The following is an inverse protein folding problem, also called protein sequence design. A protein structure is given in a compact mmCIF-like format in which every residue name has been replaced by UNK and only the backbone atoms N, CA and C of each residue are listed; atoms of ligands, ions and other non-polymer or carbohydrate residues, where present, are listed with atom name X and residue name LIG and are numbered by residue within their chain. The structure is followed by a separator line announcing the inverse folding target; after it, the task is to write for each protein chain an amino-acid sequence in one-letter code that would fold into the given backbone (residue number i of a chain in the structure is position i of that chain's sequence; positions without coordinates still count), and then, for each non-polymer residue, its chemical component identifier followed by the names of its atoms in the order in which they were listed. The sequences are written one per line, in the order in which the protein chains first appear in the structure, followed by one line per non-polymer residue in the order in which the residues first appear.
data_IF_633883719902
#
_entry.id   IF_633883719902
#
_cell.length_a   1.000
_cell.length_b   1.000
_cell.length_c   1.000
_cell.angle_alpha   90.00
_cell.angle_beta   90.00
_cell.angle_gamma   90.00
#
_symmetry.space_group_name_H-M   'P 1'
#
loop_
_entity.id
_entity.type
_entity.pdbx_description
1 polymer ?
#
# COMPACT_ATOMS: atom_id res chain seq x y z
N UNK A 1 -10.49 -19.44 23.50
CA UNK A 1 -10.67 -17.89 23.58
C UNK A 1 -11.64 -17.80 21.63
N UNK A 2 -11.20 -18.47 20.79
CA UNK A 2 -12.36 -18.55 19.63
C UNK A 2 -13.54 -19.37 19.95
N UNK A 3 -13.68 -20.25 20.54
CA UNK A 3 -14.88 -20.85 21.37
C UNK A 3 -15.81 -19.98 22.06
N UNK A 4 -15.31 -19.65 22.79
CA UNK A 4 -15.28 -18.57 23.92
C UNK A 4 -16.07 -17.22 23.48
N UNK A 5 -15.59 -16.92 22.67
CA UNK A 5 -15.86 -14.85 21.71
C UNK A 5 -16.55 -15.56 20.89
N UNK A 6 -16.64 -16.14 20.21
CA UNK A 6 -17.17 -16.56 18.93
C UNK A 6 -17.40 -15.46 17.74
N UNK A 7 -15.72 -15.24 17.55
CA UNK A 7 -15.45 -14.11 16.87
C UNK A 7 -15.89 -14.06 15.55
N UNK A 8 -16.90 -12.34 14.81
CA UNK A 8 -17.02 -12.97 13.44
C UNK A 8 -16.20 -12.31 12.77
N UNK A 9 -14.90 -11.57 13.00
CA UNK A 9 -13.39 -11.29 12.14
C UNK A 9 -12.35 -12.03 13.03
N UNK A 10 -11.21 -12.29 12.37
CA UNK A 10 -10.13 -12.01 12.70
C UNK A 10 -9.40 -11.50 11.65
N UNK A 11 -8.52 -10.74 12.65
CA UNK A 11 -7.61 -10.12 11.23
C UNK A 11 -6.01 -10.42 12.23
N UNK A 12 -5.27 -11.13 11.23
CA UNK A 12 -3.83 -11.42 11.66
C UNK A 12 -2.84 -10.20 10.88
N UNK A 13 -1.78 -9.80 11.55
CA UNK A 13 -0.74 -8.83 11.19
C UNK A 13 0.64 -9.60 10.97
N UNK A 14 0.84 -11.32 11.20
CA UNK A 14 1.84 -11.63 10.96
C UNK A 14 1.81 -12.99 10.68
N UNK A 15 3.05 -13.76 9.97
CA UNK A 15 3.12 -15.26 9.46
C UNK A 15 2.53 -16.33 10.61
N UNK A 16 3.61 -15.97 11.50
CA UNK A 16 3.47 -16.37 13.20
C UNK A 16 2.13 -17.01 13.59
N UNK A 17 1.32 -15.84 14.12
CA UNK A 17 0.31 -15.55 14.43
C UNK A 17 -1.22 -16.25 13.60
N UNK A 18 -1.07 -15.79 12.19
CA UNK A 18 -1.74 -16.67 11.15
C UNK A 18 -1.35 -18.24 11.09
N UNK A 19 -0.32 -18.73 11.21
CA UNK A 19 -0.19 -20.22 11.63
C UNK A 19 -0.67 -20.53 12.54
N UNK A 20 -0.55 -19.82 13.22
CA UNK A 20 -1.27 -20.20 15.03
C UNK A 20 -3.13 -20.50 14.96
N UNK A 21 -3.09 -19.17 14.18
CA UNK A 21 -4.67 -18.92 13.93
C UNK A 21 -5.06 -20.61 13.33
N UNK A 22 -4.78 -20.92 11.86
CA UNK A 22 -5.20 -22.04 11.40
C UNK A 22 -5.16 -23.09 12.00
N UNK A 23 -4.17 -23.35 12.53
CA UNK A 23 -4.22 -24.55 13.52
C UNK A 23 -5.17 -24.55 14.40
N UNK A 24 -5.31 -23.45 15.03
CA UNK A 24 -6.78 -23.64 16.09
C UNK A 24 -8.04 -23.39 15.81
N UNK A 25 -8.23 -22.61 14.38
CA UNK A 25 -9.19 -23.29 13.76
C UNK A 25 -9.91 -24.19 13.39
N UNK A 26 -8.72 -25.19 12.29
CA UNK A 26 -8.64 -26.60 11.95
C UNK A 26 -9.52 -27.83 13.82
N UNK A 27 -9.41 -27.50 14.64
CA UNK A 27 -9.78 -27.98 16.18
C UNK A 27 -11.23 -26.89 16.60
N UNK A 28 -11.45 -25.71 16.38
CA UNK A 28 -12.39 -24.95 16.70
C UNK A 28 -13.66 -25.10 16.80
N UNK A 29 -14.78 -25.68 17.61
CA UNK A 29 -16.50 -26.04 17.32
C UNK A 29 -16.82 -24.81 17.72
N UNK A 30 -17.09 -23.98 16.61
CA UNK A 30 -17.70 -22.45 16.36
C UNK A 30 -19.43 -23.07 15.67
N UNK A 31 -19.97 -21.74 16.11
CA UNK A 31 -21.75 -21.97 15.39
C UNK A 31 -21.38 -21.17 13.72
N UNK A 32 -20.54 -20.34 13.91
CA UNK A 32 -20.03 -19.37 12.79
C UNK A 32 -18.17 -19.67 12.44
N UNK A 33 -18.36 -19.63 11.42
CA UNK A 33 -17.01 -19.74 11.19
C UNK A 33 -16.41 -18.18 10.83
N UNK A 34 -15.26 -17.69 11.55
CA UNK A 34 -14.70 -16.27 11.37
C UNK A 34 -14.56 -15.69 10.40
N UNK A 35 -14.94 -15.05 9.38
CA UNK A 35 -14.08 -14.48 8.46
C UNK A 35 -12.53 -13.64 8.31
N UNK A 36 -11.69 -13.76 8.04
CA UNK A 36 -10.37 -13.93 8.23
C UNK A 36 -9.68 -13.12 7.50
N UNK A 37 -8.67 -11.96 8.03
CA UNK A 37 -8.28 -10.89 7.31
C UNK A 37 -6.63 -11.10 7.72
N UNK A 38 -5.84 -10.80 7.31
CA UNK A 38 -4.36 -10.72 6.65
C UNK A 38 -4.10 -9.01 6.59
N UNK A 39 -3.20 -8.07 7.13
CA UNK A 39 -2.40 -7.27 6.86
C UNK A 39 -1.10 -7.87 6.34
N UNK A 40 -0.53 -7.39 5.01
CA UNK A 40 1.05 -7.22 4.45
C UNK A 40 1.82 -6.16 4.56
N UNK A 41 2.48 -6.22 5.73
CA UNK A 41 3.37 -5.12 5.71
C UNK A 41 4.34 -4.75 5.15
N UNK A 42 5.18 -5.59 3.92
CA UNK A 42 6.04 -5.46 3.46
C UNK A 42 6.48 -6.31 2.54
N UNK A 43 7.35 -6.05 1.50
CA UNK A 43 7.65 -6.76 0.30
C UNK A 43 8.15 -8.53 0.78
N UNK A 44 7.54 -9.18 1.41
CA UNK A 44 7.44 -10.30 1.58
C UNK A 44 7.66 -11.63 0.47
N UNK A 45 8.49 -12.60 -0.03
CA UNK A 45 8.80 -13.37 -0.44
C UNK A 45 7.71 -14.44 -0.43
N UNK A 46 7.08 -14.82 -1.45
CA UNK A 46 5.47 -15.60 -1.62
C UNK A 46 5.92 -17.08 -1.13
N UNK A 47 6.21 -18.01 -0.06
CA UNK A 47 6.53 -19.07 -0.02
C UNK A 47 5.87 -19.78 0.88
N UNK A 48 5.48 -21.09 1.57
CA UNK A 48 5.12 -21.59 1.87
C UNK A 48 4.64 -20.95 3.24
N UNK A 49 5.62 -20.82 4.12
CA UNK A 49 5.82 -20.02 5.51
C UNK A 49 4.64 -18.08 5.70
N UNK A 50 4.89 -18.05 3.99
CA UNK A 50 3.90 -16.79 4.12
C UNK A 50 2.69 -16.89 3.56
N UNK A 51 2.38 -18.44 3.45
CA UNK A 51 1.07 -18.59 2.98
C UNK A 51 0.16 -18.90 3.71
N UNK A 52 0.25 -18.50 5.22
CA UNK A 52 -0.61 -18.26 6.21
C UNK A 52 -1.38 -16.89 6.06
N UNK A 53 -0.32 -16.20 5.43
CA UNK A 53 -0.92 -14.75 5.36
C UNK A 53 -1.97 -14.31 4.18
N UNK A 54 -1.76 -15.09 2.89
CA UNK A 54 -2.52 -15.91 2.10
C UNK A 54 -4.02 -16.33 2.11
N UNK A 55 -3.98 -17.34 3.16
CA UNK A 55 -5.41 -18.40 3.26
C UNK A 55 -6.03 -17.64 3.90
N UNK A 56 -6.45 -16.27 4.08
CA UNK A 56 -7.61 -15.48 4.60
C UNK A 56 -9.04 -15.05 3.53
N UNK A 57 -9.82 -14.28 3.85
CA UNK A 57 -11.03 -14.19 3.10
C UNK A 57 -10.52 -12.39 2.37
N UNK A 58 -9.88 -11.79 3.17
CA UNK A 58 -9.21 -10.57 2.06
C UNK A 58 -8.09 -10.14 2.97
N UNK A 59 -7.32 -9.62 2.02
CA UNK A 59 -5.71 -9.13 2.30
C UNK A 59 -5.86 -7.62 2.35
N UNK A 60 -5.60 -7.31 3.35
CA UNK A 60 -4.94 -5.52 3.92
C UNK A 60 -3.36 -5.38 3.00
N UNK A 61 -3.41 -4.42 2.21
CA UNK A 61 -2.06 -3.95 2.31
C UNK A 61 -1.94 -2.42 2.26
N UNK A 62 -0.54 -2.50 2.88
CA UNK A 62 -0.10 -0.45 3.31
C UNK A 62 0.22 0.02 2.33
N UNK A 63 0.71 -0.23 1.26
CA UNK A 63 0.72 0.84 0.24
C UNK A 63 0.46 0.18 -0.87
N UNK A 64 0.39 1.07 -2.44
CA UNK A 64 0.09 0.92 -3.68
C UNK A 64 1.42 -0.15 -4.43
N UNK A 65 2.39 0.18 -3.64
CA UNK A 65 4.17 -0.43 -4.06
C UNK A 65 3.95 -2.01 -3.43
N UNK A 66 3.17 -1.66 -2.25
CA UNK A 66 2.93 -3.42 -1.52
C UNK A 66 2.03 -4.25 -2.38
N UNK A 67 0.87 -3.01 -2.71
CA UNK A 67 -0.44 -3.81 -3.32
C UNK A 67 0.16 -4.46 -4.31
N UNK A 68 0.74 -4.03 -5.87
CA UNK A 68 1.61 -4.22 -7.10
C UNK A 68 2.54 -5.37 -6.92
N UNK A 69 3.38 -4.78 -5.87
CA UNK A 69 3.96 -6.40 -5.58
C UNK A 69 3.76 -7.40 -5.10
N UNK A 70 2.77 -7.62 -4.49
CA UNK A 70 1.76 -8.53 -3.99
C UNK A 70 1.14 -9.09 -5.06
N UNK A 71 0.24 -8.78 -5.86
CA UNK A 71 -0.70 -8.65 -7.21
C UNK A 71 0.34 -9.39 -8.33
N UNK A 72 1.66 -8.78 -8.57
CA UNK A 72 2.62 -9.04 -9.60
C UNK A 72 2.81 -10.67 -9.25
N UNK A 73 3.10 -10.83 -7.75
CA UNK A 73 4.04 -12.54 -7.42
C UNK A 73 2.54 -13.22 -7.18
N UNK A 74 1.72 -12.88 -7.16
CA UNK A 74 0.40 -14.48 -7.02
C UNK A 74 -0.02 -14.97 -8.40
N UNK A 75 -0.02 -13.49 -9.09
CA UNK A 75 -0.01 -13.85 -11.30
C UNK A 75 1.25 -14.89 -11.49
N UNK A 76 2.55 -14.49 -11.36
CA UNK A 76 3.22 -15.83 -11.12
C UNK A 76 3.37 -16.75 -11.06
N UNK A 77 2.99 -16.96 -9.82
CA UNK A 77 2.37 -18.20 -9.02
C UNK A 77 1.01 -18.79 -9.11
N UNK A 78 0.59 -18.39 -10.17
CA UNK A 78 -0.72 -18.83 -10.90
C UNK A 78 -1.74 -18.89 -9.18
N UNK A 79 -1.72 -18.21 -8.37
CA UNK A 79 -2.26 -18.35 -7.08
C UNK A 79 -3.96 -17.93 -7.14
N UNK A 80 -5.16 -18.30 -6.39
CA UNK A 80 -6.42 -18.20 -6.61
C UNK A 80 -6.59 -16.55 -6.45
N UNK A 81 -7.40 -16.11 -7.30
CA UNK A 81 -7.67 -14.62 -7.08
C UNK A 81 -8.21 -14.33 -5.58
N UNK A 82 -7.20 -13.00 -5.36
CA UNK A 82 -7.52 -12.76 -3.65
C UNK A 82 -8.05 -11.18 -3.79
N UNK A 83 -9.18 -11.10 -3.00
CA UNK A 83 -9.46 -9.61 -2.49
C UNK A 83 -8.35 -8.72 -1.95
N UNK A 84 -7.75 -7.94 -2.74
CA UNK A 84 -6.88 -7.34 -2.09
C UNK A 84 -7.52 -5.78 -1.82
N UNK A 85 -7.29 -4.99 -0.71
CA UNK A 85 -7.79 -3.71 -0.42
C UNK A 85 -6.54 -2.85 0.37
N UNK A 86 -6.31 -2.00 0.11
CA UNK A 86 -4.68 -1.18 0.43
C UNK A 86 -5.67 0.35 1.56
N UNK A 87 -5.16 -0.03 2.42
CA UNK A 87 -5.31 0.75 3.42
C UNK A 87 -3.78 1.46 4.08
N UNK A 88 -3.48 2.92 3.49
CA UNK A 88 -2.69 3.17 4.38
C UNK A 88 -2.54 3.32 5.78
N UNK A 89 -1.16 3.33 6.26
CA UNK A 89 -1.14 3.39 7.44
C UNK A 89 -1.20 5.03 7.75
N UNK A 90 -1.73 5.07 8.89
CA UNK A 90 -2.29 6.88 9.29
C UNK A 90 -1.65 7.28 10.47
N UNK A 91 -1.65 8.44 10.93
CA UNK A 91 -1.12 9.44 11.67
C UNK A 91 -1.51 10.10 12.76
N UNK A 92 -1.98 10.03 13.95
CA UNK A 92 -2.44 10.39 15.38
C UNK A 92 -1.85 12.05 14.85
N UNK A 93 -2.97 12.93 14.45
CA UNK A 93 -2.99 14.51 13.94
C UNK A 93 -2.65 14.79 15.18
N UNK A 94 -2.98 14.68 16.68
CA UNK A 94 -3.74 14.95 17.83
C UNK A 94 -2.26 14.67 18.44
N UNK A 95 -1.19 13.61 18.57
CA UNK A 95 0.08 13.46 18.86
C UNK A 95 0.81 14.05 18.37
N UNK A 96 1.20 14.35 16.90
CA UNK A 96 1.75 15.09 15.80
C UNK A 96 1.01 16.31 15.05
N UNK A 97 0.81 17.35 16.11
CA UNK A 97 -0.15 18.79 15.56
C UNK A 97 1.18 19.35 14.65
N UNK A 98 0.39 20.26 13.37
CA UNK A 98 1.06 20.37 12.73
C UNK A 98 1.64 21.73 13.22
N UNK A 99 2.69 22.53 13.30
CA UNK A 99 4.24 22.91 13.38
C UNK A 99 3.86 23.13 15.15
N UNK A 100 4.15 21.50 15.54
CA UNK A 100 4.81 21.50 16.86
C UNK A 100 5.92 21.95 16.49
N UNK A 101 6.29 22.48 18.09
CA UNK A 101 7.61 23.05 18.19
C UNK A 101 8.18 22.59 19.36
N UNK A 102 9.44 21.82 19.81
CA UNK A 102 9.56 21.32 21.04
C UNK A 102 9.98 22.51 22.27
N UNK A 103 9.57 22.50 23.58
CA UNK A 103 9.71 22.81 24.36
C UNK A 103 11.24 23.28 24.42
N UNK A 104 11.55 24.45 25.15
CA UNK A 104 12.83 25.27 25.84
C UNK A 104 13.09 24.09 26.55
N UNK A 105 12.70 23.37 27.64
CA UNK A 105 13.34 22.29 28.37
C UNK A 105 13.88 21.10 27.35
N UNK A 106 13.01 20.76 26.72
CA UNK A 106 13.54 19.81 25.74
C UNK A 106 15.04 20.09 24.90
N UNK A 107 14.87 21.24 24.05
CA UNK A 107 15.86 21.75 23.67
C UNK A 107 17.39 22.10 24.18
N UNK A 108 17.47 22.49 26.01
CA UNK A 108 17.96 22.84 26.75
C UNK A 108 18.87 21.42 27.29
N UNK A 109 17.88 20.67 27.41
CA UNK A 109 18.57 19.14 27.87
C UNK A 109 19.52 18.24 26.41
N UNK A 110 18.85 18.97 24.92
CA UNK A 110 19.46 18.05 24.04
C UNK A 110 20.34 18.85 24.28
N UNK A 111 20.89 19.72 24.50
CA UNK A 111 21.87 20.39 23.83
C UNK A 111 23.32 20.36 25.06
N UNK A 112 22.38 20.70 26.38
CA UNK A 112 23.83 19.40 27.07
C UNK A 112 24.47 18.41 27.18
N UNK A 113 22.97 17.71 26.26
CA UNK A 113 23.28 15.83 25.96
C UNK A 113 24.53 15.98 24.88
N UNK A 114 24.25 17.00 24.24
CA UNK A 114 24.65 16.91 22.52
C UNK A 114 25.06 18.67 22.24
N UNK A 115 26.00 19.23 22.77
CA UNK A 115 26.12 20.46 22.84
C UNK A 115 27.02 20.94 21.17
N UNK A 116 27.47 19.99 20.27
CA UNK A 116 28.00 19.76 19.18
C UNK A 116 26.54 20.46 18.09
N UNK A 117 25.53 19.82 18.62
CA UNK A 117 23.95 20.15 17.70
C UNK A 117 23.72 21.57 17.77
N UNK A 118 24.13 22.62 19.00
CA UNK A 118 23.92 24.28 19.18
C UNK A 118 23.98 23.96 17.51
N UNK A 119 23.31 25.51 17.08
CA UNK A 119 23.55 26.81 16.16
C UNK A 119 23.48 25.74 14.75
N UNK A 120 23.08 24.55 14.62
CA UNK A 120 23.31 23.53 13.57
C UNK A 120 22.39 23.38 12.88
N UNK A 121 22.47 23.05 11.38
CA UNK A 121 21.47 22.80 10.69
C UNK A 121 21.30 21.27 10.68
N UNK A 122 19.91 20.88 10.97
CA UNK A 122 19.81 19.70 11.58
C UNK A 122 18.84 18.75 9.91
N UNK A 123 19.64 17.98 9.56
CA UNK A 123 19.33 16.50 8.85
C UNK A 123 19.00 15.11 9.97
N UNK A 124 17.68 15.17 10.16
CA UNK A 124 17.62 14.18 10.84
C UNK A 124 17.16 12.50 10.08
N UNK A 125 18.03 11.55 10.30
CA UNK A 125 17.59 10.47 9.82
C UNK A 125 17.41 9.36 10.62
N UNK A 126 15.84 9.35 10.43
CA UNK A 126 15.08 8.76 11.53
C UNK A 126 15.10 7.25 11.66
N UNK A 127 16.33 6.96 11.55
CA UNK A 127 16.15 5.09 11.31
C UNK A 127 17.55 4.72 11.69
N UNK A 128 17.43 3.47 11.78
CA UNK A 128 18.84 2.47 12.40
C UNK A 128 19.89 2.93 10.81
N UNK A 129 21.17 2.20 11.24
CA UNK A 129 22.09 1.70 10.23
C UNK A 129 21.58 0.27 9.72
N UNK A 130 21.63 0.06 8.62
CA UNK A 130 21.53 -1.25 8.24
C UNK A 130 21.90 -0.93 6.15
N UNK A 131 22.27 -2.08 5.85
CA UNK A 131 22.77 -1.37 4.41
C UNK A 131 21.28 -1.42 3.40
N UNK A 132 20.22 -1.45 4.19
CA UNK A 132 18.80 -1.27 3.34
C UNK A 132 18.49 0.40 3.61
N UNK A 133 18.91 0.72 4.43
CA UNK A 133 18.29 2.49 5.23
C UNK A 133 18.61 3.05 4.57
N UNK A 134 20.19 3.34 3.85
CA UNK A 134 20.81 4.23 2.94
C UNK A 134 21.40 5.09 3.57
N UNK A 135 22.08 5.23 4.67
CA UNK A 135 22.90 6.36 5.71
C UNK A 135 24.07 6.41 4.62
N UNK A 136 24.89 5.40 3.74
CA UNK A 136 25.86 6.18 2.71
C UNK A 136 25.68 7.21 2.27
N UNK A 137 24.30 7.72 1.89
CA UNK A 137 23.92 9.27 1.18
C UNK A 137 24.25 10.11 2.07
N UNK A 138 24.22 10.26 3.09
CA UNK A 138 24.85 10.68 4.09
C UNK A 138 25.60 11.55 4.06
N UNK A 139 26.88 10.80 3.82
CA UNK A 139 28.26 10.69 3.71
C UNK A 139 28.58 11.77 2.33
N UNK A 140 27.98 11.51 1.08
CA UNK A 140 27.40 12.33 -0.44
C UNK A 140 26.82 13.45 0.14
N UNK A 141 25.80 13.99 1.17
CA UNK A 141 25.60 15.32 1.22
C UNK A 141 26.36 15.64 2.26
N UNK A 142 27.34 15.67 2.98
CA UNK A 142 28.09 16.20 3.85
C UNK A 142 28.86 16.91 3.04
N UNK A 143 29.86 15.68 2.15
CA UNK A 143 31.13 15.88 1.25
C UNK A 143 30.82 16.81 0.95
N UNK A 144 29.51 16.68 0.08
CA UNK A 144 29.19 17.79 -0.92
C UNK A 144 28.85 19.22 -0.83
N UNK A 145 28.18 19.40 0.17
CA UNK A 145 27.50 20.70 1.00
C UNK A 145 28.32 21.20 2.06
N UNK A 146 29.36 20.77 2.21
CA UNK A 146 30.02 21.30 4.10
C UNK A 146 30.35 22.52 3.65
N UNK A 147 31.31 23.07 2.18
CA UNK A 147 31.97 24.13 2.32
C UNK A 147 30.62 25.22 1.98
N UNK A 148 29.24 25.13 1.40
CA UNK A 148 28.49 26.18 1.54
C UNK A 148 27.69 25.86 2.86
N UNK A 149 27.15 25.09 3.27
CA UNK A 149 26.69 24.78 4.81
C UNK A 149 27.62 24.40 5.97
N UNK A 150 28.46 25.57 6.40
CA UNK A 150 29.52 24.87 7.39
C UNK A 150 28.66 24.27 8.51
N UNK A 151 27.72 24.61 9.22
CA UNK A 151 27.00 24.08 10.30
C UNK A 151 25.82 22.96 9.99
N UNK A 152 25.70 22.42 8.60
CA UNK A 152 25.23 21.01 8.38
C UNK A 152 25.56 20.31 9.52
N UNK A 153 24.72 19.60 10.04
CA UNK A 153 25.10 18.31 10.63
C UNK A 153 23.38 17.32 10.58
N UNK A 154 24.02 16.09 10.09
CA UNK A 154 23.36 14.65 11.05
C UNK A 154 23.20 14.41 11.98
N UNK A 155 21.61 13.48 12.10
CA UNK A 155 21.55 13.11 13.35
C UNK A 155 20.74 12.11 13.05
N UNK A 156 21.40 10.69 13.30
CA UNK A 156 21.31 9.74 13.39
C UNK A 156 20.13 8.96 14.63
N UNK A 157 19.33 8.24 14.17
CA UNK A 157 18.62 7.73 15.31
C UNK A 157 19.11 6.54 15.60
N UNK A 158 20.04 5.97 16.11
CA UNK A 158 20.36 5.08 16.12
C UNK A 158 21.69 5.04 17.29
N UNK A 159 21.82 3.77 17.90
CA UNK A 159 23.19 4.15 18.92
C UNK A 159 24.64 4.21 17.85
N UNK A 160 25.52 4.60 19.12
CA UNK A 160 26.55 4.97 18.04
C UNK A 160 27.40 3.70 17.82
N UNK A 161 26.99 2.57 18.64
CA UNK A 161 27.64 1.38 18.84
C UNK A 161 27.05 -0.32 18.83
N UNK A 162 27.52 -1.08 18.10
CA UNK A 162 26.62 -2.08 17.90
C UNK A 162 27.73 -3.08 17.72
N UNK A 163 28.42 -3.89 18.21
CA UNK A 163 29.32 -5.09 18.89
C UNK A 163 28.83 -5.84 17.21
N UNK A 164 29.77 -6.03 16.37
CA UNK A 164 29.65 -7.14 15.34
C UNK A 164 28.66 -6.65 14.21
N UNK A 165 28.38 -5.27 13.99
CA UNK A 165 27.04 -4.69 13.07
C UNK A 165 28.17 -4.36 12.36
N UNK A 166 28.38 -5.38 11.21
CA UNK A 166 29.51 -4.76 9.82
C UNK A 166 28.69 -3.45 9.15
N UNK A 167 27.25 -3.24 8.98
CA UNK A 167 27.11 -1.84 8.20
C UNK A 167 27.35 -0.87 9.03
N UNK A 168 27.52 -0.74 10.34
CA UNK A 168 27.71 0.02 11.04
C UNK A 168 29.08 0.39 11.17
N UNK A 169 30.08 -1.01 11.12
CA UNK A 169 31.58 -0.45 11.64
C UNK A 169 31.81 0.09 9.86
N UNK A 170 31.51 -0.38 8.85
CA UNK A 170 31.59 -0.08 7.90
C UNK A 170 31.45 1.88 7.40
N UNK A 171 30.28 2.15 7.74
CA UNK A 171 29.56 3.74 7.97
C UNK A 171 30.67 4.27 8.39
N UNK A 172 31.25 3.41 9.83
CA UNK A 172 31.70 5.01 10.52
C UNK A 172 33.12 5.02 10.51
N UNK A 173 33.93 4.33 9.65
CA UNK A 173 35.18 4.19 9.11
C UNK A 173 35.11 4.81 8.05
N UNK A 174 34.11 4.53 7.25
CA UNK A 174 34.31 5.99 5.71
C UNK A 174 34.15 7.16 6.49
N UNK A 175 33.24 7.60 7.28
CA UNK A 175 32.81 8.67 7.88
C UNK A 175 34.29 9.46 8.91
N UNK A 176 35.39 8.44 9.00
CA UNK A 176 36.18 8.77 9.97
C UNK A 176 37.23 9.15 9.02
N UNK A 177 37.26 8.02 7.85
CA UNK A 177 38.28 8.20 6.79
C UNK A 177 38.25 9.65 5.85
N UNK A 178 36.99 9.88 5.89
CA UNK A 178 36.64 11.26 4.73
C UNK A 178 36.37 12.57 5.98
N UNK A 179 36.85 12.75 7.41
CA UNK A 179 36.77 13.56 8.24
C UNK A 179 35.49 14.23 8.52
N UNK A 180 34.49 13.31 8.42
CA UNK A 180 33.26 14.06 8.68
C UNK A 180 32.24 13.64 10.02
N UNK A 181 33.17 12.88 10.82
CA UNK A 181 32.69 12.06 11.61
C UNK A 181 31.89 13.06 12.88
N UNK A 182 32.98 13.82 13.05
CA UNK A 182 32.48 15.24 13.96
C UNK A 182 30.89 16.29 13.52
N UNK A 183 30.26 15.60 12.26
CA UNK A 183 29.23 16.30 11.63
C UNK A 183 28.21 15.01 11.73
N UNK A 184 28.04 14.34 12.61
CA UNK A 184 27.13 13.07 13.00
C UNK A 184 27.24 12.93 14.22
N UNK A 185 26.01 13.01 14.72
CA UNK A 185 25.43 12.28 16.19
C UNK A 185 24.63 11.66 16.08
N UNK A 186 24.70 10.69 17.10
CA UNK A 186 23.88 9.08 17.14
C UNK A 186 23.17 9.46 18.53
N UNK A 187 22.02 9.58 18.10
CA UNK A 187 21.14 9.93 19.56
C UNK A 187 20.11 8.90 20.30
N UNK A 188 20.81 7.67 19.80
CA UNK A 188 20.28 6.32 20.39
C UNK A 188 19.08 5.75 19.64
N UNK A 189 18.67 4.60 19.59
CA UNK A 189 17.63 3.77 18.62
C UNK A 189 16.48 3.71 19.51
N UNK A 190 16.40 3.93 20.87
CA UNK A 190 15.27 4.16 21.76
C UNK A 190 14.92 5.21 22.28
N UNK A 191 14.18 5.92 21.41
CA UNK A 191 13.88 7.41 21.94
C UNK A 191 12.11 7.17 22.02
N UNK A 192 11.59 7.80 22.92
CA UNK A 192 10.32 7.91 23.09
C UNK A 192 10.11 9.87 23.01
N UNK A 193 10.89 10.48 22.43
CA UNK A 193 10.41 11.96 21.62
C UNK A 193 10.96 11.68 20.74
N UNK A 194 10.42 11.28 19.78
CA UNK A 194 10.52 11.31 17.98
C UNK A 194 10.24 12.35 17.49
N UNK A 195 8.83 12.85 18.15
CA UNK A 195 7.67 13.90 18.11
C UNK A 195 8.71 15.10 17.64
N UNK A 196 10.19 15.28 18.90
CA UNK A 196 10.70 16.69 19.03
C UNK A 196 11.49 16.63 18.10
N UNK A 197 12.83 15.47 17.96
CA UNK A 197 13.37 15.59 17.08
C UNK A 197 13.00 15.82 14.85
N UNK A 198 12.05 14.95 15.11
CA UNK A 198 11.11 15.17 13.76
C UNK A 198 10.75 17.10 13.36
N UNK A 199 10.20 17.11 14.88
CA UNK A 199 9.67 18.38 14.55
C UNK A 199 10.94 20.15 14.41
N UNK A 200 12.14 19.74 15.16
CA UNK A 200 13.44 20.32 15.90
C UNK A 200 13.85 20.24 14.27
N UNK A 201 14.07 19.09 13.29
CA UNK A 201 14.92 18.60 12.02
C UNK A 201 14.55 20.18 11.17
N UNK A 202 15.58 20.58 10.33
CA UNK A 202 15.50 21.47 9.00
C UNK A 202 14.91 20.62 7.98
N UNK A 203 15.42 18.94 7.90
CA UNK A 203 14.84 18.24 7.01
C UNK A 203 15.23 16.88 7.79
N UNK A 204 14.00 16.26 7.59
CA UNK A 204 14.10 15.09 7.99
C UNK A 204 14.43 13.95 6.44
N UNK A 205 15.22 13.29 6.64
CA UNK A 205 15.83 12.12 5.09
C UNK A 205 15.02 10.69 5.49
N UNK A 206 14.72 10.52 4.14
CA UNK A 206 13.67 9.20 3.64
C UNK A 206 14.66 8.44 2.42
N UNK A 207 15.75 7.79 2.44
CA UNK A 207 16.76 7.79 1.93
C UNK A 207 16.77 5.77 1.70
N UNK A 208 15.86 5.57 1.75
CA UNK A 208 15.98 3.82 2.14
C UNK A 208 16.41 3.55 0.90
N UNK A 209 17.39 2.35 0.85
CA UNK A 209 18.30 2.11 -0.57
C UNK A 209 16.92 0.65 -0.59
N UNK A 210 16.41 -0.14 -0.05
CA UNK A 210 15.12 -1.00 -0.86
C UNK A 210 13.95 0.04 -0.64
N UNK A 211 12.67 -0.69 -1.19
CA UNK A 211 11.58 -0.61 -1.05
C UNK A 211 11.05 -0.11 0.08
N UNK A 212 10.67 0.84 0.70
CA UNK A 212 10.20 1.25 2.00
C UNK A 212 8.76 0.82 1.91
N UNK A 213 8.30 0.25 2.85
CA UNK A 213 6.40 -0.16 2.94
C UNK A 213 5.25 0.93 3.02
N UNK A 214 6.14 1.14 3.98
CA UNK A 214 4.90 2.17 5.42
C UNK A 214 5.77 4.01 4.83
N UNK A 215 6.85 4.16 5.50
CA UNK A 215 7.33 5.32 4.82
C UNK A 215 6.60 6.11 6.29
N UNK A 216 6.44 5.52 7.95
CA UNK A 216 5.88 5.77 8.88
C UNK A 216 6.78 7.79 9.03
N UNK A 217 7.86 7.42 9.54
CA UNK A 217 8.34 8.43 10.22
C UNK A 217 8.43 10.02 8.85
N UNK A 218 8.69 9.47 7.84
CA UNK A 218 8.43 10.97 6.61
C UNK A 218 6.92 10.93 6.82
N UNK A 219 5.74 10.29 6.73
CA UNK A 219 4.80 10.71 7.02
C UNK A 219 4.32 11.72 8.63
N UNK A 220 5.29 11.30 9.62
CA UNK A 220 4.91 12.03 10.45
C UNK A 220 5.93 13.28 10.68
N UNK A 221 6.77 13.35 10.13
CA UNK A 221 7.46 14.73 9.58
C UNK A 221 6.81 15.64 8.82
N UNK A 222 5.85 15.19 7.84
CA UNK A 222 4.73 15.93 6.84
C UNK A 222 3.56 16.47 7.87
N UNK A 223 3.28 15.56 8.55
CA UNK A 223 2.33 16.01 9.25
C UNK A 223 2.70 16.99 10.89
N UNK A 224 4.07 17.49 11.03
CA UNK A 224 4.16 18.42 11.56
C UNK A 224 4.32 19.58 11.07
N UNK A 225 4.66 19.58 9.73
CA UNK A 225 5.13 20.49 8.86
C UNK A 225 6.75 20.53 8.89
N UNK A 226 7.56 19.69 8.89
CA UNK A 226 9.04 19.31 8.82
C UNK A 226 9.11 18.96 7.36
N UNK A 227 9.77 19.87 6.27
CA UNK A 227 10.56 19.38 5.39
C UNK A 227 10.76 17.64 5.18
N UNK A 228 10.51 17.26 3.87
CA UNK A 228 11.42 15.73 3.85
C UNK A 228 11.96 15.56 2.80
N UNK A 229 12.81 14.89 2.57
CA UNK A 229 13.87 14.61 0.77
C UNK A 229 14.05 13.20 1.20
N UNK A 230 13.46 12.91 -0.18
CA UNK A 230 13.59 11.42 0.11
C UNK A 230 13.15 11.25 -1.38
N UNK A 231 13.73 9.58 -1.69
CA UNK A 231 13.80 9.01 -3.35
C UNK A 231 11.97 8.61 -3.67
N UNK A 232 12.31 9.06 -4.73
CA UNK A 232 10.88 8.27 -5.76
C UNK A 232 10.64 7.14 -5.85
N UNK A 233 10.30 6.40 -4.48
CA UNK A 233 10.60 5.22 -4.24
C UNK A 233 9.64 4.89 -3.07
N UNK A 234 8.67 3.72 -4.12
CA UNK A 234 7.69 3.10 -2.79
C UNK A 234 6.87 4.04 -2.03
N UNK A 235 6.84 3.52 -0.48
CA UNK A 235 5.94 4.47 0.33
C UNK A 235 6.29 5.45 0.61
N UNK A 236 7.37 6.37 0.19
CA UNK A 236 8.22 7.35 0.18
C UNK A 236 7.68 8.30 -0.78
N UNK A 237 7.75 7.97 -2.00
CA UNK A 237 6.84 8.12 -3.59
C UNK A 237 5.45 8.77 -3.33
N UNK A 238 4.75 7.53 -2.79
CA UNK A 238 3.32 7.55 -2.41
C UNK A 238 2.75 8.85 -1.36
N UNK A 239 3.60 9.13 -0.14
CA UNK A 239 3.68 10.01 1.04
C UNK A 239 3.91 11.96 0.24
N UNK A 240 5.45 11.71 -0.68
CA UNK A 240 5.61 12.91 -0.44
C UNK A 240 5.05 13.25 -2.34
N UNK A 241 4.47 12.66 -3.38
CA UNK A 241 4.08 12.91 -4.14
C UNK A 241 2.55 13.96 -4.13
N UNK A 242 1.66 13.57 -3.09
CA UNK A 242 0.77 14.49 -2.80
C UNK A 242 0.98 15.23 -1.59
N UNK A 243 1.81 15.24 -1.21
CA UNK A 243 2.17 15.96 0.43
C UNK A 243 3.44 16.87 0.26
N UNK A 244 3.96 16.73 -0.56
CA UNK A 244 5.66 17.81 -0.22
C UNK A 244 6.47 17.07 -1.74
N UNK A 245 5.77 17.37 -2.71
CA UNK A 245 6.37 16.86 -4.29
C UNK A 245 7.47 17.86 -4.32
N UNK A 246 7.97 18.87 -3.87
CA UNK A 246 9.22 19.54 -3.93
C UNK A 246 11.04 18.64 -3.45
N UNK A 247 10.33 17.73 -1.88
CA UNK A 247 11.45 17.05 -0.99
C UNK A 247 11.70 15.41 -2.11
N UNK A 248 10.65 15.27 -2.97
CA UNK A 248 10.67 13.84 -4.27
C UNK A 248 12.18 13.96 -5.07
N UNK A 249 13.35 13.61 -4.43
CA UNK A 249 14.12 12.93 -5.57
C UNK A 249 13.99 11.72 -6.46
N UNK A 250 13.62 12.48 -7.74
CA UNK A 250 13.50 11.07 -8.56
C UNK A 250 14.47 10.27 -9.31
N UNK A 251 15.74 11.30 -9.53
CA UNK A 251 17.11 10.17 -9.85
C UNK A 251 17.96 9.81 -8.61
N UNK A 252 18.09 8.56 -8.80
CA UNK A 252 18.86 8.17 -7.58
C UNK A 252 20.23 8.15 -7.90
N UNK A 253 20.92 9.98 -7.97
CA UNK A 253 22.31 10.08 -7.23
C UNK A 253 22.60 10.96 -6.30
N UNK A 254 24.14 11.49 -6.04
CA UNK A 254 24.45 12.13 -5.06
C UNK A 254 24.26 13.64 -5.44
N UNK A 255 23.82 14.03 -6.86
CA UNK A 255 24.06 15.39 -7.34
C UNK A 255 22.74 15.99 -7.32
N UNK A 256 21.39 15.11 -7.65
CA UNK A 256 20.37 15.45 -7.47
C UNK A 256 19.99 15.20 -6.16
N UNK A 257 20.06 14.11 -5.35
CA UNK A 257 19.72 14.61 -3.76
C UNK A 257 20.48 15.69 -3.57
N UNK A 258 21.51 16.19 -3.35
CA UNK A 258 22.51 17.13 -2.93
C UNK A 258 21.51 18.57 -3.18
N UNK A 259 21.16 18.69 -4.34
CA UNK A 259 20.52 20.07 -5.14
C UNK A 259 19.39 19.90 -4.27
N UNK A 260 18.52 18.77 -3.72
CA UNK A 260 17.26 19.16 -3.38
C UNK A 260 17.54 19.43 -1.82
N UNK A 261 18.31 18.93 -1.23
CA UNK A 261 18.81 19.27 0.12
C UNK A 261 19.55 20.89 0.17
N UNK A 262 20.15 21.55 -0.80
CA UNK A 262 20.80 22.62 -0.57
C UNK A 262 19.16 23.73 -0.93
N UNK A 263 18.04 23.79 -2.24
CA UNK A 263 17.38 24.31 -2.42
C UNK A 263 16.54 23.80 -0.97
N UNK A 264 16.30 23.11 -0.35
CA UNK A 264 15.27 23.24 0.55
C UNK A 264 16.28 23.92 2.03
N UNK A 265 17.16 23.75 2.24
CA UNK A 265 17.81 24.82 3.54
C UNK A 265 18.47 26.23 2.97
N UNK A 266 18.16 26.69 1.68
CA UNK A 266 18.07 28.02 0.87
C UNK A 266 16.45 28.85 1.44
N UNK A 267 15.42 27.95 0.70
CA UNK A 267 14.71 28.28 0.79
C UNK A 267 13.84 28.04 2.04
N UNK A 268 13.51 26.77 2.43
CA UNK A 268 12.83 26.90 4.06
C UNK A 268 11.66 26.42 3.83
N UNK A 269 11.08 26.32 2.51
CA UNK A 269 9.51 25.52 2.33
C UNK A 269 8.97 25.14 3.33
N UNK A 270 7.89 25.00 3.84
CA UNK A 270 7.38 23.81 4.50
C UNK A 270 6.23 22.49 4.18
N UNK A 271 5.84 21.76 4.18
CA UNK A 271 4.91 21.15 4.19
C UNK A 271 3.19 21.56 4.45
N UNK A 272 2.80 21.70 3.61
CA UNK A 272 1.27 22.25 4.15
C UNK A 272 0.31 21.58 5.25
N UNK A 273 -0.13 22.12 5.62
CA UNK A 273 -1.18 21.20 6.87
C UNK A 273 -2.05 20.52 5.92
N UNK A 274 -1.95 19.19 6.48
CA UNK A 274 -3.05 18.02 5.66
C UNK A 274 -3.62 17.03 6.88
N UNK A 275 -4.85 16.83 5.76
CA UNK A 275 -6.11 15.98 6.67
C UNK A 275 -5.91 14.15 5.49
N UNK A 276 -5.05 14.07 4.72
CA UNK A 276 -4.91 13.02 4.06
C UNK A 276 -3.95 11.48 4.95
N UNK A 277 -3.91 10.86 4.91
CA UNK A 277 -3.06 9.97 5.78
C UNK A 277 -3.13 9.66 7.48
N UNK A 278 -4.29 9.86 8.05
CA UNK A 278 -5.24 10.19 9.05
C UNK A 278 -5.18 8.72 9.67
N UNK A 279 -5.24 8.79 10.82
CA UNK A 279 -5.41 7.19 11.84
C UNK A 279 -6.68 7.07 12.22
N UNK A 280 -7.30 8.28 11.69
CA UNK A 280 -9.28 8.40 12.10
C UNK A 280 -9.33 7.45 10.67
N UNK A 281 -8.98 8.27 9.23
CA UNK A 281 -9.14 7.65 7.72
C UNK A 281 -8.86 6.20 7.56
N UNK A 282 -7.65 5.74 8.32
CA UNK A 282 -7.12 4.52 8.56
C UNK A 282 -8.07 3.53 9.46
N UNK A 283 -8.62 4.07 10.08
CA UNK A 283 -9.53 3.40 11.08
C UNK A 283 -11.02 2.86 10.19
N UNK A 284 -11.66 4.13 9.71
CA UNK A 284 -12.80 4.03 8.77
C UNK A 284 -12.59 2.82 8.04
N UNK A 285 -11.86 2.97 7.11
CA UNK A 285 -11.48 1.95 6.44
C UNK A 285 -11.21 0.74 6.90
N UNK A 286 -10.70 0.33 7.72
CA UNK A 286 -10.56 -0.97 8.44
C UNK A 286 -11.48 -1.48 9.16
N UNK A 287 -12.44 -0.88 9.49
CA UNK A 287 -14.05 -0.81 10.13
C UNK A 287 -14.86 -1.08 8.69
N UNK A 288 -14.86 -0.81 7.90
CA UNK A 288 -15.61 -0.87 6.36
C UNK A 288 -15.25 -2.33 6.02
N UNK A 289 -13.94 -2.49 5.85
CA UNK A 289 -13.52 -4.02 5.12
C UNK A 289 -14.14 -4.91 6.28
N UNK A 290 -14.26 -4.95 7.55
CA UNK A 290 -14.79 -5.93 8.73
C UNK A 290 -16.27 -5.95 8.54
N UNK A 291 -16.99 -4.25 8.45
CA UNK A 291 -18.41 -4.43 7.94
C UNK A 291 -18.94 -5.87 6.24
N UNK A 292 -17.70 -5.25 5.81
CA UNK A 292 -18.18 -5.74 4.38
C UNK A 292 -18.15 -7.20 4.41
N UNK A 293 -17.12 -7.50 5.41
CA UNK A 293 -17.11 -9.17 5.39
C UNK A 293 -17.89 -10.00 6.45
N UNK A 294 -18.67 -8.63 7.55
CA UNK A 294 -19.58 -9.33 8.42
C UNK A 294 -21.44 -9.37 7.73
N UNK A 295 -21.37 -8.77 6.74
CA UNK A 295 -22.03 -8.73 6.15
C UNK A 295 -22.20 -9.78 4.85
N UNK A 296 -21.39 -9.89 4.35
CA UNK A 296 -21.24 -11.11 3.52
C UNK A 296 -21.47 -12.63 3.68
N UNK A 297 -20.65 -12.67 5.23
CA UNK A 297 -21.45 -13.80 5.95
C UNK A 297 -22.47 -13.70 6.14
N UNK A 298 -23.15 -12.89 6.38
CA UNK A 298 -24.76 -12.83 6.93
C UNK A 298 -25.28 -13.07 6.01
N UNK A 299 -24.89 -12.80 4.89
CA UNK A 299 -25.43 -13.45 3.53
C UNK A 299 -25.76 -14.42 2.84
N UNK A 300 -24.77 -14.94 2.73
CA UNK A 300 -24.33 -16.28 2.97
C UNK A 300 -24.91 -17.47 3.80
N UNK A 301 -24.98 -16.93 5.01
CA UNK A 301 -26.03 -18.08 5.73
C UNK A 301 -27.57 -17.80 5.48
N UNK A 302 -27.84 -16.41 5.40
CA UNK A 302 -29.21 -16.47 4.92
C UNK A 302 -29.68 -17.34 3.22
N UNK A 303 -28.63 -17.30 2.46
CA UNK A 303 -29.21 -18.03 1.05
C UNK A 303 -28.89 -19.17 1.63
N UNK A 304 -28.01 -19.97 2.02
CA UNK A 304 -27.87 -21.70 2.83
C UNK A 304 -29.50 -21.78 3.44
N UNK A 305 -29.65 -20.88 4.04
CA UNK A 305 -31.13 -21.28 4.99
C UNK A 305 -32.31 -21.22 4.26
N UNK A 306 -32.59 -20.17 3.57
CA UNK A 306 -33.16 -20.11 2.18
C UNK A 306 -33.33 -20.86 0.95
N UNK A 307 -32.43 -21.59 0.59
CA UNK A 307 -31.96 -23.11 -0.33
C UNK A 307 -32.50 -24.35 0.77
N UNK A 308 -32.21 -24.60 2.21
CA UNK A 308 -32.72 -25.30 2.62
C UNK A 308 -34.09 -25.47 3.25
N UNK A 309 -34.82 -24.60 2.59
CA UNK A 309 -36.13 -24.22 3.16
C UNK A 309 -36.56 -24.68 1.48
N UNK A 310 -36.23 -24.21 0.51
CA UNK A 310 -36.48 -24.32 -0.95
C UNK A 310 -36.62 -26.41 -1.12
N UNK A 311 -35.54 -26.92 -0.86
CA UNK A 311 -35.41 -28.22 -1.08
C UNK A 311 -36.55 -28.97 0.16
N UNK A 312 -36.35 -28.42 1.40
CA UNK A 312 -37.28 -29.16 2.07
C UNK A 312 -38.82 -29.06 1.61
N UNK A 313 -39.58 -27.64 1.04
CA UNK A 313 -40.57 -27.52 0.50
C UNK A 313 -40.89 -28.33 -1.01
N UNK A 314 -39.61 -28.87 -1.94
CA UNK A 314 -39.87 -29.36 -3.03
C UNK A 314 -39.81 -30.97 -2.33
N UNK A 315 -38.99 -31.37 -1.56
CA UNK A 315 -39.41 -33.11 -0.96
C UNK A 315 -40.52 -33.16 -0.48
N UNK A 316 -41.44 -32.69 0.23
CA UNK A 316 -42.80 -32.35 0.53
C UNK A 316 -44.00 -32.57 -0.80
N UNK A 317 -43.41 -31.64 -1.41
CA UNK A 317 -44.15 -31.61 -2.68
C UNK A 317 -44.30 -32.78 -3.32
N UNK A 318 -43.00 -33.20 -3.70
CA UNK A 318 -42.70 -34.70 -4.48
C UNK A 318 -43.45 -35.73 -3.26
N UNK A 319 -43.19 -35.65 -2.12
CA UNK A 319 -44.45 -36.96 -1.05
C UNK A 319 -45.76 -36.84 -1.16
N UNK A 320 -45.97 -35.60 -1.62
CA UNK A 320 -47.67 -35.10 -1.70
C UNK A 320 -48.26 -35.96 -2.76
N UNK A 321 -47.28 -35.62 -4.04
CA UNK A 321 -47.33 -36.18 -5.45
C UNK A 321 -47.01 -38.09 -5.77
N UNK A 322 -47.51 -38.66 -4.89
CA UNK A 322 -47.66 -40.41 -5.66
C UNK A 322 -48.80 -40.20 -6.34
N UNK A 323 -49.16 -40.50 -7.49
CA UNK A 323 -50.39 -40.69 -7.87
C UNK A 323 -50.86 -42.04 -7.49
N UNK A 324 -52.01 -42.00 -7.29
CA UNK A 324 -52.82 -43.22 -6.82
C UNK A 324 -53.39 -43.12 -8.06
N UNK A 325 -52.77 -44.76 -9.02
CA UNK A 325 -54.00 -45.15 -10.29
C UNK A 325 -53.76 -46.36 -9.63
N UNK A 326 -54.59 -46.88 -9.12
CA UNK A 326 -55.34 -48.13 -8.61
C UNK A 326 -56.84 -48.09 -9.08
N UNK A 327 -57.28 -47.62 -9.83
CA UNK A 327 -58.70 -47.71 -10.32
C UNK A 327 -58.80 -48.29 -12.18
N UNK A 328 -59.88 -49.31 -12.06
CA UNK A 328 -59.81 -50.19 -12.86
C UNK A 328 -60.44 -49.26 -14.17
N UNK A 329 -59.88 -49.40 -15.63
CA UNK A 329 -59.72 -49.39 -16.86
C UNK A 329 -61.61 -49.93 -17.03
N UNK A 330 -62.52 -49.54 -17.10
CA UNK A 330 -63.84 -50.55 -17.87
C UNK A 330 -63.64 -49.78 -19.40
N UNK A 331 -63.80 -50.88 -19.82
CA UNK A 331 -64.21 -50.81 -21.52
C UNK A 331 -65.29 -49.82 -21.79
N UNK A 332 -64.40 -48.66 -22.96
CA UNK A 332 -65.72 -48.55 -23.72
C UNK A 332 -65.19 -48.42 -25.04
N UNK A 333 -66.03 -48.55 -25.67
CA UNK A 333 -66.06 -49.87 -27.56
C UNK A 333 -65.80 -48.29 -28.28
N UNK A 334 -65.06 -48.86 -29.57
CA UNK A 334 -64.40 -48.19 -30.41
C UNK A 334 -64.97 -47.35 -31.81
N UNK A 335 -65.15 -46.33 -31.93
CA UNK A 335 -66.11 -45.79 -33.18
C UNK A 335 -64.92 -45.63 -34.30
N UNK A 336 -65.52 -45.42 -35.32
CA UNK A 336 -64.43 -45.78 -36.58
C UNK A 336 -63.74 -44.76 -36.85
N UNK A 337 -62.39 -45.33 -37.81
CA UNK A 337 -61.18 -44.35 -38.83
C UNK A 337 -62.08 -43.80 -39.74
N UNK A 338 -61.97 -42.90 -40.14
CA UNK A 338 -60.92 -41.89 -41.58
C UNK A 338 -60.88 -40.66 -41.46
N UNK A 339 -60.45 -40.27 -42.52
CA UNK A 339 -58.97 -40.99 -43.27
C UNK A 339 -57.37 -40.00 -43.39
N UNK A 340 -56.40 -40.30 -43.67
CA UNK A 340 -54.99 -39.98 -43.69
C UNK A 340 -54.98 -38.79 -44.28
N UNK A 341 -54.24 -37.94 -44.20
CA UNK A 341 -53.41 -36.77 -45.11
C UNK A 341 -52.18 -36.85 -45.00
N UNK A 342 -51.51 -37.09 -46.32
CA UNK A 342 -50.17 -37.47 -46.63
C UNK A 342 -49.52 -36.01 -46.16
N UNK A 343 -48.02 -36.17 -45.58
CA UNK A 343 -46.97 -35.38 -45.70
C UNK A 343 -46.36 -35.74 -47.13
N UNK A 344 -45.65 -33.69 -47.70
CA UNK A 344 -44.76 -33.92 -48.50
C UNK A 344 -43.60 -33.20 -48.24
N UNK A 345 -42.58 -33.64 -47.79
CA UNK A 345 -41.28 -32.65 -47.38
C UNK A 345 -41.08 -32.50 -48.75
N UNK A 346 -40.51 -31.11 -49.16
CA UNK A 346 -39.61 -30.96 -49.84
C UNK A 346 -38.49 -29.62 -48.83
N UNK A 347 -37.09 -30.42 -49.45
CA UNK A 347 -35.80 -29.58 -48.80
C UNK A 347 -34.99 -29.21 -50.31
N UNK A 348 -34.69 -27.77 -49.67
CA UNK A 348 -33.16 -27.08 -50.09
C UNK A 348 -33.30 -26.06 -49.16
N UNK A 349 -31.74 -25.38 -49.14
CA UNK A 349 -30.52 -25.85 -49.21
C UNK A 349 -29.95 -24.86 -48.60
N UNK A 350 -28.24 -25.52 -48.86
CA UNK A 350 -27.15 -24.85 -48.08
C UNK A 350 -27.19 -23.35 -49.12
N UNK A 351 -26.18 -22.49 -48.00
CA UNK A 351 -24.82 -21.74 -48.50
C UNK A 351 -24.59 -20.81 -46.89
N UNK A 352 -23.63 -21.20 -46.48
CA UNK A 352 -22.32 -20.20 -46.39
C UNK A 352 -22.37 -18.33 -46.04
N UNK A 353 -21.85 -18.43 -44.55
CA UNK A 353 -21.74 -17.17 -44.41
C UNK A 353 -20.22 -16.44 -44.81
N UNK A 354 -19.72 -15.04 -44.96
CA UNK A 354 -18.49 -14.62 -44.53
C UNK A 354 -18.42 -13.38 -43.66
N UNK A 355 -18.25 -13.51 -42.89
CA UNK A 355 -16.84 -12.52 -42.14
C UNK A 355 -17.37 -11.13 -42.56
N UNK A 356 -16.53 -10.38 -41.05
CA UNK A 356 -16.84 -8.71 -41.47
C UNK A 356 -15.56 -8.70 -40.72
N UNK A 357 -14.50 -7.87 -41.58
CA UNK A 357 -13.67 -7.14 -41.48
C UNK A 357 -13.21 -5.72 -41.81
N UNK A 358 -12.87 -4.76 -41.85
CA UNK A 358 -12.62 -3.86 -42.13
C UNK A 358 -12.50 -2.94 -43.23
N UNK A 359 -12.73 -1.57 -43.76
CA UNK A 359 -12.57 -0.79 -44.28
C UNK A 359 -12.49 0.78 -44.17
N UNK A 360 -11.28 1.70 -43.77
CA UNK A 360 -11.56 3.10 -43.24
C UNK A 360 -11.15 3.57 -45.00
N UNK A 361 -12.05 4.71 -44.89
CA UNK A 361 -12.35 5.72 -45.79
C UNK A 361 -11.96 7.06 -46.07
N UNK A 362 -10.56 7.29 -46.65
CA UNK A 362 -9.98 8.25 -46.65
C UNK A 362 -10.89 9.53 -47.32
N UNK A 363 -10.79 10.61 -47.13
CA UNK A 363 -10.89 11.70 -48.36
C UNK A 363 -9.88 13.09 -47.72
N UNK A 364 -8.99 13.43 -48.78
CA UNK A 364 -8.45 14.74 -48.97
C UNK A 364 -8.49 15.65 -49.51
N UNK A 365 -8.66 16.53 -49.43
CA UNK A 365 -7.95 18.11 -50.33
C UNK A 365 -7.59 19.23 -49.81
N UNK A 366 -6.30 19.35 -49.96
CA UNK A 366 -5.70 20.60 -50.59
C UNK A 366 -6.02 22.18 -50.66
N UNK A 367 -4.71 22.75 -49.83
CA UNK A 367 -3.50 23.87 -50.86
C UNK A 367 -4.33 25.67 -50.27
N UNK A 368 -3.82 26.12 -49.81
CA UNK A 368 -2.97 26.94 -50.67
C UNK A 368 -1.97 27.55 -49.39
N UNK A 369 -0.75 27.66 -50.24
CA UNK A 369 0.14 28.65 -49.56
C UNK A 369 0.63 29.85 -49.59
N UNK A 370 1.20 30.65 -48.69
CA UNK A 370 2.15 31.48 -48.74
C UNK A 370 3.43 31.81 -47.98
N UNK A 371 4.19 32.67 -48.73
CA UNK A 371 5.90 32.35 -48.05
C UNK A 371 6.06 33.66 -47.49
N UNK A 372 7.13 33.91 -46.71
CA UNK A 372 8.00 34.58 -46.15
C UNK A 372 7.64 36.22 -45.12
N UNK A 373 8.39 36.48 -44.26
CA UNK A 373 9.61 36.84 -44.34
C UNK A 373 9.68 37.28 -42.74
N UNK A 374 11.41 37.13 -42.23
CA UNK A 374 11.88 37.85 -40.81
C UNK A 374 12.73 39.05 -41.43
N UNK A 375 12.50 40.25 -40.95
CA UNK A 375 14.01 40.49 -40.60
C UNK A 375 13.80 41.15 -39.14
N UNK A 376 14.36 40.84 -38.17
CA UNK A 376 15.54 42.19 -37.35
C UNK A 376 15.38 43.54 -36.86
N UNK A 377 15.76 43.60 -35.89
CA UNK A 377 16.16 45.17 -35.22
C UNK A 377 15.20 46.00 -34.06
N UNK A 378 16.12 45.59 -32.83
CA UNK A 378 16.43 46.72 -32.27
C UNK A 378 15.57 47.64 -30.70
N UNK A 379 16.12 47.61 -29.62
CA UNK A 379 16.42 48.72 -29.06
C UNK A 379 15.64 49.30 -27.85
N UNK A 380 15.71 48.82 -26.45
CA UNK A 380 15.74 49.96 -25.39
C UNK A 380 13.87 50.38 -24.61
N UNK A 381 14.52 49.47 -23.61
CA UNK A 381 14.23 50.51 -22.23
C UNK A 381 14.36 49.45 -21.10
#
# INVERSE_FOLDING_TARGET
MIEKYEPDVIHVHSRTPAWILHLALRRARVKRFPKLVSTMYGFYPINKYSQALLNVDTIITVSDSVTQYLTRRLRREEADPKVITRIYRGIDTRRYPYRHNPSVYWLRHTFAEYPELEHKKWLVFPTVIGNEYGQEWLIDILGNLQEQFPNIHVIIMDDDDKDGDVAHEDFRQRTHSLGLAERITYVGSKRNDMREWLSAANIVMALANEPESIGINALQAIHLGTPVIGWDKAAFSEILQPLYPQGLVKEHNANSLCKAVRNQLESVTRPEMTNKFTMREMIEKTIAVYQGLYDTALAEEQAEADALAVRRIKRNLKKTYKPAFGAAVKHVEPIPKRPKVKLIKEKASKAESPEIEDEIKVEETTKVDIKSEAPDADQKS
#
